data_IF_394938816386
#
_entry.id   IF_394938816386
#
_cell.length_a   1.000
_cell.length_b   1.000
_cell.length_c   1.000
_cell.angle_alpha   90.00
_cell.angle_beta   90.00
_cell.angle_gamma   90.00
#
_symmetry.space_group_name_H-M   'P 1'
#
loop_
_entity.id
_entity.type
_entity.pdbx_description
1 polymer ?
#
# COMPACT_ATOMS: atom_id res chain seq x y z
N UNK A 1 9.58 41.00 -2.70
CA UNK A 1 8.15 40.68 -2.52
C UNK A 1 8.52 39.39 -3.64
N UNK A 2 8.68 37.98 -2.40
CA UNK A 2 8.56 36.86 -3.29
C UNK A 2 7.47 36.20 -2.99
N UNK A 3 6.87 36.07 -3.99
CA UNK A 3 5.78 35.48 -4.52
C UNK A 3 6.18 33.90 -4.03
N UNK A 4 5.66 33.50 -2.79
CA UNK A 4 5.35 31.57 -2.64
C UNK A 4 4.80 31.19 -3.68
N UNK A 5 5.18 30.07 -4.19
CA UNK A 5 4.46 29.21 -5.48
C UNK A 5 3.56 28.59 -4.52
N UNK A 6 2.67 29.17 -4.88
CA UNK A 6 1.29 27.75 -4.35
C UNK A 6 1.59 26.37 -4.95
N UNK A 7 1.71 25.47 -4.90
CA UNK A 7 1.36 24.39 -5.10
C UNK A 7 -0.10 24.36 -5.37
N UNK A 8 -0.32 23.98 -6.51
CA UNK A 8 -1.72 23.21 -6.61
C UNK A 8 -1.82 22.00 -6.15
N UNK A 9 -2.69 21.26 -5.42
CA UNK A 9 -3.03 20.03 -5.07
C UNK A 9 -3.10 19.50 -6.22
N UNK A 10 -3.19 19.70 -7.57
CA UNK A 10 -3.08 18.60 -8.51
C UNK A 10 -1.53 18.56 -9.14
N UNK A 11 -0.75 19.07 -8.27
CA UNK A 11 0.85 18.65 -8.58
C UNK A 11 1.16 17.58 -7.90
N UNK A 12 0.79 17.29 -6.48
CA UNK A 12 1.84 16.38 -5.69
C UNK A 12 1.17 14.80 -6.17
N UNK A 13 2.59 14.08 -5.96
CA UNK A 13 2.03 12.62 -6.17
C UNK A 13 0.96 11.88 -5.14
N UNK A 14 -0.18 11.33 -6.07
CA UNK A 14 -0.99 10.28 -4.96
C UNK A 14 -0.13 9.12 -4.19
N UNK A 15 -0.26 9.49 -2.73
CA UNK A 15 -0.48 8.44 -1.94
C UNK A 15 -1.33 7.14 -2.13
N UNK A 16 -1.56 5.84 -2.43
CA UNK A 16 -2.26 4.97 -2.51
C UNK A 16 -2.08 3.56 -1.62
N UNK A 17 -3.03 3.13 -1.43
CA UNK A 17 -2.87 2.21 -0.37
C UNK A 17 -3.91 1.32 -1.17
N UNK A 18 -3.38 0.04 -1.16
CA UNK A 18 -3.76 -1.29 -2.23
C UNK A 18 -3.74 -2.67 -0.72
N UNK A 19 -4.56 -3.29 -0.27
CA UNK A 19 -4.75 -4.79 0.36
C UNK A 19 -5.83 -5.56 -0.22
N UNK A 20 -5.15 -7.11 0.15
CA UNK A 20 -6.09 -8.04 0.06
C UNK A 20 -6.97 -8.30 1.59
N UNK A 21 -8.26 -8.46 1.06
CA UNK A 21 -9.05 -8.27 2.30
C UNK A 21 -10.24 -9.32 1.70
N UNK A 22 -10.72 -10.00 2.80
CA UNK A 22 -11.82 -10.88 2.87
C UNK A 22 -13.42 -10.19 3.34
N UNK A 23 -14.18 -10.97 2.70
CA UNK A 23 -15.45 -9.98 2.77
C UNK A 23 -16.05 -9.84 4.19
N UNK A 24 -15.46 -10.34 5.77
CA UNK A 24 -15.58 -9.98 6.82
C UNK A 24 -14.42 -8.95 7.75
N UNK A 25 -13.97 -8.49 6.22
CA UNK A 25 -12.57 -7.52 6.66
C UNK A 25 -10.97 -8.16 7.40
N UNK A 26 -11.09 -9.20 7.51
CA UNK A 26 -9.91 -10.10 7.75
C UNK A 26 -8.30 -9.25 6.45
N UNK A 27 -7.82 -8.65 7.10
CA UNK A 27 -5.71 -8.69 6.52
C UNK A 27 -5.11 -10.06 6.23
N UNK A 28 -5.42 -10.74 7.52
CA UNK A 28 -4.30 -11.76 7.22
C UNK A 28 -4.31 -12.67 6.10
N UNK A 29 -3.21 -12.33 5.73
CA UNK A 29 -2.53 -12.65 4.27
C UNK A 29 -2.86 -14.55 4.02
N UNK A 30 -2.66 -14.91 5.38
CA UNK A 30 -2.58 -16.48 5.29
C UNK A 30 -3.96 -17.23 5.33
N UNK A 31 -4.74 -16.87 5.59
CA UNK A 31 -5.84 -16.71 5.53
C UNK A 31 -6.89 -16.36 4.05
N UNK A 32 -5.91 -15.88 3.19
CA UNK A 32 -6.44 -15.27 1.52
C UNK A 32 -6.60 -16.29 0.45
N UNK A 33 -5.38 -17.31 0.35
CA UNK A 33 -5.93 -18.19 -1.11
C UNK A 33 -5.29 -18.98 -1.60
N UNK A 34 -5.80 -19.67 -2.80
CA UNK A 34 -5.20 -20.94 -3.42
C UNK A 34 -4.42 -20.23 -4.34
N UNK A 35 -3.05 -21.64 -4.78
CA UNK A 35 -2.19 -21.17 -5.28
C UNK A 35 -2.78 -20.40 -7.36
N UNK A 36 -3.94 -21.20 -7.36
CA UNK A 36 -4.00 -20.37 -8.82
C UNK A 36 -4.88 -18.93 -8.82
N UNK A 37 -5.84 -18.80 -7.75
CA UNK A 37 -5.88 -17.26 -7.96
C UNK A 37 -4.69 -16.85 -7.12
N UNK A 38 -3.70 -17.18 -6.59
CA UNK A 38 -2.37 -16.05 -6.65
C UNK A 38 -1.92 -15.62 -7.59
N UNK A 39 -1.56 -16.22 -8.74
CA UNK A 39 -1.09 -15.74 -10.59
C UNK A 39 -1.45 -14.52 -10.70
N UNK A 40 -3.19 -14.26 -10.89
CA UNK A 40 -4.00 -13.16 -11.31
C UNK A 40 -3.82 -12.13 -10.12
N UNK A 41 -4.14 -12.44 -8.90
CA UNK A 41 -3.92 -11.17 -8.09
C UNK A 41 -2.15 -11.06 -7.79
N UNK A 42 -1.31 -12.12 -8.04
CA UNK A 42 -0.27 -10.69 -8.18
C UNK A 42 0.59 -10.02 -9.78
N UNK A 43 -0.18 -10.80 -10.72
CA UNK A 43 -0.17 -9.60 -11.72
C UNK A 43 -0.76 -8.56 -11.61
N UNK A 44 -2.08 -8.32 -10.80
CA UNK A 44 -2.66 -6.83 -10.64
C UNK A 44 -2.09 -6.05 -9.45
N UNK A 45 -0.92 -6.80 -8.23
CA UNK A 45 -0.21 -6.29 -7.64
C UNK A 45 1.12 -5.95 -8.27
N UNK A 46 1.69 -6.39 -9.08
CA UNK A 46 2.72 -5.81 -10.00
C UNK A 46 2.42 -4.63 -10.92
N UNK A 47 1.44 -5.11 -11.30
CA UNK A 47 1.09 -3.65 -11.98
C UNK A 47 0.89 -2.27 -11.63
N UNK A 48 -0.08 -2.36 -9.72
CA UNK A 48 -0.16 -1.27 -9.44
C UNK A 48 1.26 -1.12 -8.26
N UNK A 49 2.19 -1.64 -8.28
CA UNK A 49 3.47 -1.33 -8.16
C UNK A 49 4.04 -0.55 -9.19
N UNK A 50 3.94 -0.96 -10.36
CA UNK A 50 4.64 -0.10 -11.55
C UNK A 50 4.14 1.33 -12.04
N UNK A 51 2.77 1.27 -11.22
CA UNK A 51 2.48 2.71 -11.46
C UNK A 51 2.95 3.40 -10.25
N UNK A 52 3.58 3.30 -8.92
CA UNK A 52 3.75 3.45 -8.38
C UNK A 52 5.96 3.61 -8.07
N UNK A 53 6.39 5.45 -8.13
CA UNK A 53 7.58 5.66 -8.19
C UNK A 53 8.72 4.74 -6.38
N UNK A 54 7.72 5.15 -5.30
CA UNK A 54 8.20 4.50 -4.17
C UNK A 54 7.07 3.83 -3.99
N UNK A 55 7.68 3.28 -2.65
CA UNK A 55 6.78 2.70 -1.20
C UNK A 55 7.19 3.09 -0.35
N UNK A 56 5.74 2.93 0.51
CA UNK A 56 6.08 3.40 2.04
C UNK A 56 5.81 2.07 3.13
N UNK A 57 6.73 1.35 4.08
CA UNK A 57 6.61 0.56 4.78
C UNK A 57 6.90 0.62 6.12
N UNK A 58 6.01 0.15 7.21
CA UNK A 58 6.94 0.35 8.15
C UNK A 58 7.36 -0.83 8.62
N UNK A 59 8.12 -0.56 9.78
CA UNK A 59 9.26 -1.93 10.05
C UNK A 59 8.68 -3.18 9.63
N UNK A 60 7.74 -3.85 10.23
CA UNK A 60 7.35 -4.78 10.13
C UNK A 60 7.12 -5.38 8.40
N UNK A 61 6.58 -4.66 7.50
CA UNK A 61 6.15 -5.05 6.46
C UNK A 61 7.24 -5.29 5.74
N UNK A 62 8.51 -4.24 5.82
CA UNK A 62 9.15 -4.30 5.15
C UNK A 62 10.49 -4.99 5.61
N UNK A 63 10.68 -5.35 6.87
CA UNK A 63 11.17 -7.06 7.15
C UNK A 63 10.79 -8.18 6.24
N UNK A 64 9.37 -8.03 6.57
CA UNK A 64 8.64 -9.10 5.64
C UNK A 64 8.88 -9.30 4.84
N UNK A 65 8.50 -8.30 3.72
CA UNK A 65 9.01 -7.92 2.24
C UNK A 65 10.31 -8.24 1.77
N UNK A 66 11.03 -7.74 2.15
CA UNK A 66 13.12 -7.75 2.23
C UNK A 66 12.96 -9.33 2.09
N UNK A 67 12.60 -10.09 3.04
CA UNK A 67 12.66 -11.34 3.74
C UNK A 67 11.86 -12.28 2.28
N UNK A 68 11.07 -12.28 1.97
CA UNK A 68 10.38 -12.81 0.87
C UNK A 68 11.11 -12.62 -0.71
N UNK A 69 11.16 -11.25 -1.03
CA UNK A 69 11.41 -11.17 -2.35
C UNK A 69 12.91 -10.44 -2.60
N UNK A 70 13.29 -10.13 -2.06
CA UNK A 70 14.76 -9.72 -2.60
C UNK A 70 15.87 -10.94 -2.64
N UNK A 71 16.14 -11.98 -1.92
CA UNK A 71 16.62 -13.09 -2.63
C UNK A 71 16.60 -13.72 -3.49
N UNK A 72 15.21 -13.56 -3.93
CA UNK A 72 14.22 -14.31 -5.28
C UNK A 72 14.67 -13.03 -6.54
N UNK A 73 14.58 -11.77 -5.78
CA UNK A 73 15.14 -10.80 -7.21
C UNK A 73 16.59 -10.51 -7.24
N UNK A 74 17.46 -10.96 -6.33
CA UNK A 74 18.88 -10.82 -6.99
C UNK A 74 19.91 -11.92 -6.49
N UNK A 75 19.19 -13.09 -6.45
CA UNK A 75 20.28 -14.35 -6.32
C UNK A 75 19.27 -15.74 -6.93
N UNK A 76 18.31 -15.34 -7.42
CA UNK A 76 17.34 -16.33 -8.16
C UNK A 76 16.91 -16.95 -6.98
N UNK A 77 16.91 -17.21 -5.89
CA UNK A 77 17.07 -18.54 -4.42
C UNK A 77 15.28 -18.04 -3.74
N UNK A 78 14.81 -19.50 -4.02
CA UNK A 78 13.59 -19.51 -4.09
C UNK A 78 13.28 -20.54 -2.81
N UNK A 79 12.31 -20.37 -1.97
CA UNK A 79 11.69 -20.80 -0.68
C UNK A 79 10.79 -21.48 -1.60
N UNK A 80 10.28 -22.94 -1.36
CA UNK A 80 9.32 -23.72 -1.84
C UNK A 80 7.75 -23.05 -2.21
N UNK A 81 7.55 -22.21 -1.13
CA UNK A 81 6.50 -21.41 -1.45
C UNK A 81 6.18 -20.43 -2.75
N UNK A 82 7.23 -19.80 -2.85
CA UNK A 82 7.88 -18.72 -4.10
C UNK A 82 7.83 -19.57 -5.78
N UNK A 83 6.77 -19.15 -7.04
CA UNK A 83 6.82 -19.65 -8.16
C UNK A 83 7.29 -18.97 -8.74
N UNK A 84 7.35 -19.64 -9.99
CA UNK A 84 8.25 -18.91 -10.85
C UNK A 84 7.75 -17.81 -11.74
N UNK A 85 6.78 -17.79 -11.27
CA UNK A 85 5.39 -16.20 -12.17
C UNK A 85 5.59 -15.76 -10.93
N UNK A 86 5.60 -15.31 -9.68
CA UNK A 86 6.12 -14.38 -9.10
C UNK A 86 7.36 -13.52 -9.37
N UNK A 87 8.21 -14.10 -9.40
CA UNK A 87 9.02 -13.23 -10.01
C UNK A 87 9.31 -11.53 -10.60
N UNK A 88 8.23 -11.49 -11.56
CA UNK A 88 8.30 -9.71 -11.82
C UNK A 88 7.96 -9.11 -10.56
N UNK A 89 7.07 -9.95 -9.76
CA UNK A 89 6.40 -8.73 -8.19
C UNK A 89 8.20 -8.81 -7.84
N UNK A 90 8.74 -9.43 -7.37
CA UNK A 90 10.24 -9.60 -6.75
C UNK A 90 11.17 -8.74 -7.38
N UNK A 91 10.86 -8.32 -9.08
CA UNK A 91 12.24 -7.42 -9.33
C UNK A 91 11.42 -5.98 -9.10
N UNK A 92 10.33 -5.97 -9.35
CA UNK A 92 9.33 -5.14 -9.14
C UNK A 92 9.40 -4.17 -8.20
N UNK A 93 9.46 -5.46 -7.62
CA UNK A 93 9.96 -4.54 -5.49
C UNK A 93 11.11 -4.36 -4.94
N UNK A 94 11.81 -4.99 -5.62
CA UNK A 94 13.46 -4.81 -5.43
C UNK A 94 14.14 -3.35 -6.18
N UNK A 95 13.33 -3.23 -7.13
CA UNK A 95 13.89 -1.86 -8.14
C UNK A 95 13.13 -0.46 -7.62
N UNK A 96 11.91 -0.63 -7.25
CA UNK A 96 11.17 0.22 -6.38
C UNK A 96 12.36 1.08 -5.30
N UNK A 97 11.99 2.46 -4.54
CA UNK A 97 12.39 3.01 -3.86
C UNK A 97 11.98 2.79 -2.92
N UNK A 98 12.11 2.64 -1.27
CA UNK A 98 11.23 2.68 -0.38
C UNK A 98 11.61 3.40 0.69
N UNK A 99 10.76 3.79 1.40
CA UNK A 99 11.09 5.04 2.55
C UNK A 99 10.18 4.05 3.86
N UNK A 100 10.96 3.53 4.75
CA UNK A 100 10.73 2.71 6.04
C UNK A 100 10.79 3.91 7.61
N UNK A 101 9.22 4.06 7.72
CA UNK A 101 8.69 4.63 8.62
C UNK A 101 9.02 3.61 10.23
N UNK A 102 9.98 4.13 10.82
CA UNK A 102 10.62 3.41 11.80
C UNK A 102 11.24 4.35 13.09
N UNK A 103 11.41 3.96 14.37
CA UNK A 103 11.97 4.58 15.22
C UNK A 103 13.17 3.66 16.01
N UNK A 104 12.42 2.28 15.63
CA UNK A 104 13.66 1.73 15.93
C UNK A 104 14.68 0.32 15.27
N UNK A 105 14.66 0.44 14.07
CA UNK A 105 15.77 0.42 13.12
C UNK A 105 17.03 0.96 12.86
N UNK A 106 18.07 0.78 12.85
CA UNK A 106 19.22 1.84 12.84
C UNK A 106 19.93 1.52 11.31
N UNK A 107 19.55 1.11 10.69
CA UNK A 107 19.49 1.21 9.36
C UNK A 107 18.85 0.26 8.57
N UNK A 108 18.76 0.91 7.15
CA UNK A 108 17.80 -0.11 6.12
C UNK A 108 18.75 0.13 4.56
N UNK A 109 18.68 -0.87 3.52
CA UNK A 109 19.93 -0.92 2.74
C UNK A 109 18.96 -1.94 0.90
N UNK A 110 17.53 -2.02 1.23
CA UNK A 110 17.39 -2.58 0.22
C UNK A 110 16.67 -1.78 -0.55
N UNK A 111 17.13 -0.61 -1.18
CA UNK A 111 17.18 0.95 -1.88
C UNK A 111 15.82 1.50 -1.08
N UNK A 112 15.98 1.53 0.44
CA UNK A 112 15.53 1.91 1.08
C UNK A 112 16.23 2.91 2.60
N UNK A 113 15.64 3.91 2.48
CA UNK A 113 15.98 4.83 3.44
C UNK A 113 14.97 5.43 4.51
N UNK A 114 15.31 5.52 6.01
CA UNK A 114 14.48 5.97 7.21
C UNK A 114 13.95 7.04 6.98
N UNK A 115 12.89 6.54 7.52
CA UNK A 115 11.77 8.08 7.70
C UNK A 115 11.41 8.41 9.27
N UNK A 116 12.27 9.43 9.60
CA UNK A 116 11.86 9.30 11.42
C UNK A 116 11.39 10.69 12.12
N UNK A 117 10.83 10.71 12.93
CA UNK A 117 9.90 11.79 13.43
C UNK A 117 8.45 11.96 12.99
N UNK A 118 8.15 12.79 12.70
CA UNK A 118 6.91 13.52 12.59
C UNK A 118 6.12 12.80 11.30
N UNK A 119 5.58 11.88 10.92
CA UNK A 119 4.45 10.81 10.13
C UNK A 119 4.67 11.76 9.15
N UNK A 120 3.39 12.58 9.92
CA UNK A 120 2.67 13.65 8.64
C UNK A 120 3.07 14.68 7.75
N UNK A 121 4.62 15.24 8.30
CA UNK A 121 5.20 15.78 7.75
C UNK A 121 6.13 15.36 6.79
N UNK A 122 6.49 14.12 7.29
CA UNK A 122 7.36 13.26 6.44
C UNK A 122 6.58 13.06 5.15
N UNK A 123 5.56 12.27 5.04
CA UNK A 123 4.62 11.92 4.08
C UNK A 123 4.20 13.19 3.19
N UNK A 124 4.14 14.57 3.91
CA UNK A 124 3.41 15.46 2.97
C UNK A 124 4.89 16.04 2.14
N UNK A 125 5.76 15.99 2.59
CA UNK A 125 7.34 16.11 1.82
C UNK A 125 7.43 15.31 0.66
N UNK A 126 7.40 13.78 1.07
CA UNK A 126 7.74 12.74 0.21
C UNK A 126 6.45 13.13 -1.12
N UNK A 127 5.29 13.47 -1.34
CA UNK A 127 3.64 13.84 -2.01
C UNK A 127 4.43 14.66 -2.77
N UNK A 128 5.29 15.98 -2.46
CA UNK A 128 5.98 17.17 -3.16
C UNK A 128 6.72 16.91 -4.27
N UNK A 129 7.62 15.61 -4.13
CA UNK A 129 8.43 14.66 -4.87
C UNK A 129 8.25 14.80 -6.46
N UNK A 130 8.64 15.38 -7.38
CA UNK A 130 8.11 14.92 -8.56
C UNK A 130 7.97 13.40 -9.17
N UNK A 131 7.07 12.66 -9.28
CA UNK A 131 6.73 10.98 -9.16
C UNK A 131 5.33 10.76 -10.02
N UNK A 132 5.32 9.79 -10.22
CA UNK A 132 4.14 8.96 -10.42
C UNK A 132 3.14 8.70 -9.59
N UNK A 133 3.73 8.51 -8.29
CA UNK A 133 2.64 8.43 -7.20
C UNK A 133 3.62 7.13 -6.13
N UNK A 134 3.32 6.91 -4.92
CA UNK A 134 3.89 6.47 -3.35
C UNK A 134 2.85 5.36 -2.90
N UNK A 135 2.86 3.95 -2.79
CA UNK A 135 2.02 3.32 -2.48
C UNK A 135 2.86 2.58 -1.44
N UNK A 136 1.56 3.31 -0.38
CA UNK A 136 2.02 2.53 1.20
C UNK A 136 1.31 1.03 1.26
N UNK A 137 1.81 0.28 2.03
CA UNK A 137 1.59 -1.02 2.74
C UNK A 137 1.87 -1.68 3.86
N UNK A 138 0.88 -2.56 4.12
CA UNK A 138 0.57 -2.99 5.68
C UNK A 138 -0.68 -2.83 6.16
N UNK A 139 -0.73 -2.28 7.53
CA UNK A 139 -1.79 -2.73 8.48
C UNK A 139 -1.72 -1.30 9.10
N UNK A 140 -0.63 -1.62 9.86
CA UNK A 140 -1.08 -0.16 11.03
C UNK A 140 -0.32 1.24 10.80
N UNK A 141 0.30 0.94 9.81
CA UNK A 141 1.02 2.26 8.77
C UNK A 141 -0.06 2.76 8.20
N UNK A 142 -0.89 2.14 7.52
CA UNK A 142 -2.23 2.91 6.56
C UNK A 142 -3.16 3.30 7.72
N UNK A 143 -3.54 2.81 8.46
CA UNK A 143 -4.15 3.46 9.86
C UNK A 143 -4.46 4.30 10.26
N UNK A 144 -2.64 4.82 10.58
CA UNK A 144 -2.04 6.43 11.05
C UNK A 144 -2.24 7.23 9.73
N UNK A 145 -1.96 6.60 8.40
CA UNK A 145 -1.69 7.70 7.72
C UNK A 145 -3.07 8.25 6.96
N UNK A 146 -3.98 7.52 6.98
CA UNK A 146 -5.80 7.65 6.38
C UNK A 146 -6.04 8.72 8.29
N UNK A 147 -5.96 8.38 9.54
CA UNK A 147 -6.02 9.31 10.45
C UNK A 147 -5.56 10.47 10.26
N UNK A 148 -4.85 10.72 9.12
CA UNK A 148 -3.70 11.76 9.50
C UNK A 148 -4.24 12.62 7.82
N UNK A 149 -5.69 11.85 7.28
CA UNK A 149 -6.13 11.67 5.79
C UNK A 149 -4.58 11.88 4.49
N UNK A 150 -4.08 11.39 4.80
CA UNK A 150 -2.78 11.28 3.75
C UNK A 150 -3.11 10.58 2.60
N UNK A 151 -3.87 9.32 2.80
CA UNK A 151 -3.78 8.42 1.28
C UNK A 151 -5.19 9.09 0.75
N UNK A 152 -4.56 9.16 -0.50
CA UNK A 152 -5.82 9.93 -1.94
C UNK A 152 -6.35 8.93 -1.93
N UNK A 153 -6.00 7.92 -2.93
CA UNK A 153 -6.80 6.68 -3.36
C UNK A 153 -6.71 4.96 -2.28
N UNK A 154 -7.50 4.50 -2.52
CA UNK A 154 -7.98 3.10 -1.45
C UNK A 154 -8.11 1.69 -2.29
N UNK A 155 -7.53 1.03 -2.56
CA UNK A 155 -7.92 -0.48 -3.33
C UNK A 155 -7.62 -1.25 -2.44
N UNK A 156 -9.15 -1.89 -2.17
CA UNK A 156 -9.85 -3.04 -1.64
C UNK A 156 -9.76 -4.66 -2.42
N UNK A 157 -8.75 -5.34 -2.45
CA UNK A 157 -9.06 -6.65 -3.36
C UNK A 157 -9.65 -7.66 -2.15
N UNK A 158 -10.91 -7.74 -2.23
CA UNK A 158 -12.05 -8.63 -1.91
C UNK A 158 -11.99 -10.34 -2.21
N UNK A 159 -11.76 -10.53 -1.44
CA UNK A 159 -11.75 -11.81 -1.32
C UNK A 159 -12.82 -12.52 -1.19
N UNK A 160 -13.58 -13.66 -1.88
CA UNK A 160 -14.68 -14.37 -2.00
C UNK A 160 -15.12 -15.14 -0.74
N UNK A 161 -14.44 -14.84 0.47
CA UNK A 161 -13.92 -15.92 1.98
C UNK A 161 -14.76 -15.08 2.79
N UNK A 162 -15.17 -15.81 3.85
CA UNK A 162 -15.07 -15.17 5.39
C UNK A 162 -14.10 -16.09 5.88
N UNK A 163 -13.00 -15.04 7.15
CA UNK A 163 -12.21 -15.67 7.60
C UNK A 163 -12.76 -16.25 8.88
N UNK A 164 -13.61 -15.07 9.74
CA UNK A 164 -14.12 -15.61 10.99
C UNK A 164 -12.90 -15.48 12.12
N UNK A 165 -12.46 -14.86 11.97
CA UNK A 165 -10.65 -14.86 12.60
C UNK A 165 -9.81 -13.02 12.08
N UNK A 166 -8.89 -12.94 13.08
CA UNK A 166 -7.83 -12.24 12.31
C UNK A 166 -7.85 -10.98 12.76
N UNK A 167 -6.98 -10.37 12.36
CA UNK A 167 -7.01 -9.22 12.22
C UNK A 167 -8.25 -8.10 11.23
N UNK A 168 -8.87 -6.95 11.91
CA UNK A 168 -9.60 -6.46 10.96
C UNK A 168 -9.03 -5.32 10.68
N UNK A 169 -9.57 -4.89 9.17
CA UNK A 169 -8.93 -3.98 8.56
C UNK A 169 -9.42 -2.12 9.32
N UNK A 170 -8.81 -1.70 9.37
CA UNK A 170 -9.02 -0.15 10.05
C UNK A 170 -9.64 -0.34 11.17
N UNK A 171 -9.72 -1.32 12.07
CA UNK A 171 -9.97 -1.55 13.29
C UNK A 171 -9.24 -0.56 14.26
N UNK A 172 -9.79 0.41 14.69
CA UNK A 172 -9.54 1.71 15.70
C UNK A 172 -9.74 2.66 14.93
N UNK A 173 -10.47 2.85 13.33
CA UNK A 173 -10.13 3.92 12.71
C UNK A 173 -11.22 5.09 13.85
N UNK A 174 -10.58 6.36 14.44
CA UNK A 174 -11.43 7.01 15.19
C UNK A 174 -12.29 8.15 14.53
N UNK A 175 -13.02 7.93 13.37
CA UNK A 175 -13.66 8.50 12.80
C UNK A 175 -13.93 7.90 11.01
N UNK A 176 -15.24 7.72 11.10
CA UNK A 176 -15.23 7.89 9.16
C UNK A 176 -14.64 8.14 8.34
N UNK A 177 -14.29 7.72 7.37
CA UNK A 177 -13.81 8.46 6.09
C UNK A 177 -14.90 7.60 4.92
N UNK A 178 -14.81 8.66 4.29
CA UNK A 178 -15.97 8.69 3.13
C UNK A 178 -15.15 8.04 2.05
N UNK A 179 -15.60 7.24 1.21
CA UNK A 179 -14.63 7.06 0.22
C UNK A 179 -15.66 6.89 -1.54
N UNK A 180 -15.37 7.21 -2.33
CA UNK A 180 -16.01 7.44 -3.79
C UNK A 180 -15.40 6.45 -4.47
N UNK A 181 -16.48 5.34 -5.00
CA UNK A 181 -15.84 4.38 -5.77
C UNK A 181 -15.39 5.34 -7.57
N UNK A 182 -14.21 4.46 -7.95
CA UNK A 182 -13.73 5.36 -9.02
C UNK A 182 -13.84 4.30 -9.80
N UNK A 183 -13.17 2.79 -9.13
CA UNK A 183 -13.13 1.33 -10.76
C UNK A 183 -13.30 0.28 -9.71
N UNK A 184 -13.24 -0.20 -10.77
CA UNK A 184 -13.56 -2.02 -10.21
C UNK A 184 -12.68 -3.05 -11.07
N UNK A 185 -12.42 -4.42 -10.74
CA UNK A 185 -11.87 -5.09 -11.33
C UNK A 185 -12.68 -6.58 -11.04
N UNK A 186 -12.87 -7.30 -11.44
CA UNK A 186 -13.32 -8.54 -11.30
C UNK A 186 -12.43 -9.48 -11.75
N UNK A 187 -11.92 -10.66 -10.77
CA UNK A 187 -11.11 -11.75 -11.33
C UNK A 187 -11.76 -12.83 -11.26
N UNK A 188 -11.18 -13.79 -11.90
CA UNK A 188 -11.56 -15.38 -12.68
C UNK A 188 -12.10 -15.94 -11.16
N UNK A 189 -11.02 -15.91 -10.13
CA UNK A 189 -11.21 -16.25 -8.59
C UNK A 189 -12.47 -15.75 -7.99
N UNK A 190 -13.22 -14.76 -8.57
CA UNK A 190 -14.35 -14.22 -7.89
C UNK A 190 -14.03 -12.77 -6.75
N UNK A 191 -12.66 -13.21 -6.92
CA UNK A 191 -12.29 -11.52 -5.70
C UNK A 191 -12.63 -10.74 -6.95
N UNK A 192 -12.97 -9.04 -6.32
CA UNK A 192 -13.08 -7.94 -6.73
C UNK A 192 -12.21 -6.61 -6.45
N UNK A 193 -11.49 -6.15 -6.91
CA UNK A 193 -10.55 -5.16 -6.75
C UNK A 193 -11.15 -3.65 -6.97
N UNK A 194 -11.48 -3.12 -5.81
CA UNK A 194 -12.34 -1.73 -5.42
C UNK A 194 -11.48 -0.81 -5.39
N UNK A 195 -11.14 0.48 -6.24
CA UNK A 195 -10.45 1.63 -6.16
C UNK A 195 -11.46 2.58 -5.88
N UNK A 196 -10.97 3.24 -5.12
CA UNK A 196 -12.18 4.69 -4.01
C UNK A 196 -10.99 5.59 -4.27
N UNK A 197 -11.04 6.82 -4.65
CA UNK A 197 -11.02 8.26 -3.96
C UNK A 197 -11.55 8.70 -2.50
N UNK A 198 -10.58 9.39 -1.86
CA UNK A 198 -11.00 9.81 -0.32
C UNK A 198 -11.69 10.53 -0.89
N UNK A 199 -13.00 11.09 -0.38
CA UNK A 199 -14.14 11.97 -0.42
C UNK A 199 -13.40 13.43 0.16
N UNK A 200 -14.20 14.20 -0.44
CA UNK A 200 -13.74 15.66 0.15
C UNK A 200 -13.45 15.87 1.39
N UNK A 201 -13.16 16.66 2.01
CA UNK A 201 -12.82 16.96 3.18
C UNK A 201 -13.93 17.90 3.60
N UNK A 202 -14.65 18.85 2.69
CA UNK A 202 -15.00 19.82 2.52
C UNK A 202 -16.46 20.02 3.55
N UNK A 203 -17.02 18.76 2.82
CA UNK A 203 -18.32 19.16 3.17
C UNK A 203 -19.47 18.59 4.88
N UNK A 204 -18.10 18.83 5.90
CA UNK A 204 -18.54 18.18 7.06
C UNK A 204 -18.50 19.76 8.02
N UNK A 205 -19.33 20.67 7.74
CA UNK A 205 -19.50 21.83 8.21
C UNK A 205 -20.38 22.63 7.53
N UNK A 206 -21.68 22.02 7.59
CA UNK A 206 -23.37 22.52 7.20
C UNK A 206 -24.48 21.84 8.31
N UNK A 207 -24.52 22.01 9.28
CA UNK A 207 -25.45 21.34 9.94
C UNK A 207 -25.59 22.04 11.77
#
# INVERSE_FOLDING_TARGET
>A
MGASPFFYEDDMRPLRYSINVTLDGCCDHRAILSDEELQELHRHHTRNLAQADALIFGRVTYEMMEAAWRPLAQTGARPDWIKPWMEPFARTIDAAKKYVVSSTLERVDWNAELVRGDLGNAVRQLKQEPGKGLLVGGVTLPLALAELGLIDEYEFVVQPRLAGHGPTLFAGLAKPINLRLVDRLEFKSGAVAMRYEAGDRHQGQAG
#
